data_IF_772904259326
#
_entry.id   IF_772904259326
#
_cell.length_a   1.000
_cell.length_b   1.000
_cell.length_c   1.000
_cell.angle_alpha   90.00
_cell.angle_beta   90.00
_cell.angle_gamma   90.00
#
_symmetry.space_group_name_H-M   'P 1'
#
loop_
_entity.id
_entity.type
_entity.pdbx_description
1 polymer ?
#
# COMPACT_ATOMS: atom_id res chain seq x y z
N UNK A 1 -7.06 1.90 -28.82
CA UNK A 1 -6.03 0.80 -28.13
C UNK A 1 -4.56 1.08 -28.71
N UNK A 2 -3.43 1.33 -29.62
CA UNK A 2 -2.33 2.21 -29.73
C UNK A 2 -2.47 3.73 -29.45
N UNK A 3 -3.07 4.47 -29.90
CA UNK A 3 -3.45 6.13 -29.82
C UNK A 3 -3.86 6.56 -27.98
N UNK A 4 -4.54 5.45 -27.50
CA UNK A 4 -5.24 5.60 -26.08
C UNK A 4 -3.80 5.09 -24.79
N UNK A 5 -2.47 4.25 -25.63
CA UNK A 5 -1.82 3.78 -24.62
C UNK A 5 -0.23 4.99 -25.22
N UNK A 6 -0.32 5.25 -26.30
CA UNK A 6 0.66 6.90 -26.68
C UNK A 6 0.15 7.91 -25.57
N UNK A 7 -1.22 7.92 -25.72
CA UNK A 7 -1.98 9.27 -25.04
C UNK A 7 -1.34 8.88 -23.27
N UNK A 8 -1.74 7.58 -22.75
CA UNK A 8 -1.44 7.16 -21.38
C UNK A 8 -0.04 7.14 -21.15
N UNK A 9 0.69 7.22 -22.01
CA UNK A 9 2.17 6.99 -21.60
C UNK A 9 2.68 8.72 -21.58
N UNK A 10 2.32 9.66 -22.84
CA UNK A 10 2.84 11.27 -22.53
C UNK A 10 2.86 11.87 -21.24
N UNK A 11 0.63 11.24 -20.56
CA UNK A 11 0.59 11.69 -19.41
C UNK A 11 1.51 11.29 -18.49
N UNK A 12 1.91 9.76 -18.26
CA UNK A 12 2.89 9.45 -17.47
C UNK A 12 4.30 10.25 -16.90
N UNK A 13 4.83 10.10 -18.05
CA UNK A 13 5.72 11.25 -17.74
C UNK A 13 6.10 12.26 -18.02
N UNK A 14 4.32 12.91 -18.02
CA UNK A 14 4.76 14.31 -17.24
C UNK A 14 4.40 14.25 -15.76
N UNK A 15 3.96 13.31 -15.46
CA UNK A 15 4.47 13.20 -13.92
C UNK A 15 5.06 13.13 -13.22
N UNK A 16 5.12 14.75 -12.23
CA UNK A 16 6.43 15.11 -11.44
C UNK A 16 6.32 14.07 -10.28
N UNK A 17 7.73 13.47 -10.20
CA UNK A 17 8.26 12.75 -9.16
C UNK A 17 8.72 14.21 -8.06
N UNK A 18 7.89 14.40 -7.20
CA UNK A 18 7.87 15.39 -5.63
C UNK A 18 8.51 14.37 -4.53
N UNK A 19 9.22 13.13 -4.52
CA UNK A 19 9.82 12.25 -3.73
C UNK A 19 11.41 12.34 -3.68
N UNK A 20 11.96 11.91 -2.28
CA UNK A 20 13.15 11.29 -3.03
C UNK A 20 13.23 10.27 -3.10
N UNK A 21 13.24 9.69 -4.28
CA UNK A 21 13.76 8.52 -4.99
C UNK A 21 14.51 7.24 -3.98
N UNK A 22 15.55 7.72 -3.60
CA UNK A 22 17.04 7.11 -3.19
C UNK A 22 16.22 7.00 -1.80
N UNK A 23 15.94 7.24 -1.13
CA UNK A 23 15.02 7.42 0.43
C UNK A 23 13.94 6.49 0.73
N UNK A 24 13.23 6.75 -0.24
CA UNK A 24 12.16 6.31 -0.88
C UNK A 24 11.91 4.62 -1.01
N UNK A 25 13.19 4.23 -1.58
CA UNK A 25 13.42 2.87 -2.32
C UNK A 25 14.29 2.26 -1.17
N UNK A 26 14.93 2.81 -0.38
CA UNK A 26 15.74 2.11 0.97
C UNK A 26 14.54 2.27 1.97
N UNK A 27 13.38 2.58 2.09
CA UNK A 27 12.43 2.77 3.05
C UNK A 27 11.79 1.65 2.37
N UNK A 28 11.72 1.19 1.41
CA UNK A 28 10.93 0.38 0.72
C UNK A 28 11.28 -0.90 0.86
N UNK A 29 13.07 -1.34 0.48
CA UNK A 29 13.58 -2.21 1.00
C UNK A 29 13.43 -2.37 2.18
N UNK A 30 13.77 -1.82 3.09
CA UNK A 30 13.05 -2.18 4.67
C UNK A 30 12.25 -2.59 4.94
N UNK A 31 10.68 -2.73 4.49
CA UNK A 31 9.37 -3.08 4.19
C UNK A 31 9.43 -4.51 3.84
N UNK A 32 9.81 -4.66 2.87
CA UNK A 32 10.38 -5.78 1.93
C UNK A 32 10.94 -6.48 3.07
N UNK A 33 11.71 -6.61 3.29
CA UNK A 33 12.98 -7.36 4.48
C UNK A 33 12.31 -7.49 5.73
N UNK A 34 11.51 -6.68 6.32
CA UNK A 34 10.16 -7.05 7.10
C UNK A 34 8.94 -7.76 6.93
N UNK A 35 8.69 -7.87 6.02
CA UNK A 35 7.62 -8.68 5.34
C UNK A 35 8.05 -10.15 5.26
N UNK A 36 9.54 -10.30 4.52
CA UNK A 36 10.32 -11.68 4.30
C UNK A 36 10.58 -12.15 5.24
N UNK A 37 10.75 -11.51 6.22
CA UNK A 37 10.74 -12.52 7.92
C UNK A 37 9.65 -13.03 8.85
N UNK A 38 8.69 -12.57 7.89
CA UNK A 38 7.54 -13.12 8.51
C UNK A 38 6.48 -13.68 6.90
N UNK A 39 7.43 -15.17 6.92
CA UNK A 39 6.99 -15.60 5.32
C UNK A 39 5.63 -16.34 5.44
N UNK A 40 4.56 -16.13 6.89
CA UNK A 40 3.66 -16.56 6.87
C UNK A 40 2.72 -15.68 6.16
N UNK A 41 3.00 -14.38 5.88
CA UNK A 41 2.12 -13.89 5.15
C UNK A 41 2.10 -13.74 3.72
N UNK A 42 3.17 -14.87 2.80
CA UNK A 42 3.13 -14.89 1.31
C UNK A 42 1.75 -15.74 1.15
N UNK A 43 1.39 -17.02 2.14
CA UNK A 43 -0.06 -17.84 1.60
C UNK A 43 -0.67 -18.70 3.06
N UNK A 44 -1.27 -19.12 2.73
CA UNK A 44 -2.30 -19.96 4.48
C UNK A 44 -3.12 -18.61 4.86
N UNK A 45 -3.71 -19.68 6.26
CA UNK A 45 -4.06 -19.19 7.05
C UNK A 45 -3.81 -18.07 7.65
N UNK A 46 -2.69 -17.23 7.64
CA UNK A 46 -2.24 -16.10 8.06
C UNK A 46 -2.30 -15.09 7.07
N UNK A 47 -1.99 -15.24 5.45
CA UNK A 47 -2.46 -14.35 4.79
C UNK A 47 -4.02 -14.00 4.94
N UNK A 48 -5.03 -14.74 4.51
CA UNK A 48 -6.13 -15.00 4.64
C UNK A 48 -6.51 -14.32 5.98
N UNK A 49 -6.19 -13.93 6.85
CA UNK A 49 -6.41 -13.04 7.85
C UNK A 49 -6.50 -11.88 7.81
N UNK A 50 -4.94 -11.93 7.57
CA UNK A 50 -4.51 -10.18 7.10
C UNK A 50 -5.49 -9.30 6.14
N UNK A 51 -5.38 -10.49 4.77
CA UNK A 51 -7.20 -9.95 3.68
C UNK A 51 -7.99 -10.04 4.26
N UNK A 52 -8.31 -10.47 5.67
CA UNK A 52 -9.81 -10.26 6.50
C UNK A 52 -9.51 -8.95 7.10
N UNK A 53 -8.89 -8.72 7.69
CA UNK A 53 -8.37 -7.24 8.61
C UNK A 53 -8.19 -6.50 7.81
N UNK A 54 -7.74 -6.17 6.80
CA UNK A 54 -7.22 -5.67 5.68
C UNK A 54 -8.77 -5.20 5.45
N UNK A 55 -9.41 -5.75 4.53
CA UNK A 55 -11.19 -5.70 4.11
C UNK A 55 -11.99 -5.01 5.09
N UNK A 56 -11.95 -5.69 6.60
CA UNK A 56 -13.37 -5.56 6.88
C UNK A 56 -13.07 -4.44 8.16
N UNK A 57 -11.76 -4.40 8.70
CA UNK A 57 -11.15 -3.81 9.55
C UNK A 57 -10.40 -2.59 9.25
N UNK A 58 -9.46 -2.72 9.14
CA UNK A 58 -8.48 -1.48 8.32
C UNK A 58 -9.09 -0.28 7.50
N UNK A 59 -9.64 -1.35 6.63
CA UNK A 59 -10.52 -0.03 5.24
C UNK A 59 -11.39 0.66 6.06
N UNK A 60 -12.08 0.51 6.68
CA UNK A 60 -13.62 0.59 7.30
C UNK A 60 -13.06 2.21 8.71
N UNK A 61 -11.75 1.59 9.18
CA UNK A 61 -11.34 2.61 10.19
C UNK A 61 -10.23 3.39 9.54
N UNK A 62 -10.12 3.33 8.86
CA UNK A 62 -9.06 4.43 7.60
C UNK A 62 -10.34 5.49 7.05
N UNK A 63 -11.17 4.95 6.67
CA UNK A 63 -12.36 5.89 5.85
C UNK A 63 -13.02 6.91 7.30
N UNK A 64 -13.55 6.44 8.50
CA UNK A 64 -13.58 7.06 9.69
C UNK A 64 -12.98 8.08 9.94
N UNK A 65 -11.25 7.53 10.43
CA UNK A 65 -10.31 8.23 10.60
C UNK A 65 -10.46 9.53 9.59
N UNK A 66 -10.79 8.55 8.48
CA UNK A 66 -10.47 10.27 7.27
C UNK A 66 -11.12 11.97 7.25
N UNK A 67 -12.31 11.38 7.95
CA UNK A 67 -13.85 12.11 8.35
C UNK A 67 -13.87 12.54 9.40
N UNK A 68 -13.21 11.83 10.52
CA UNK A 68 -12.85 12.56 11.94
C UNK A 68 -11.67 13.58 12.05
N UNK A 69 -12.39 14.92 12.36
CA UNK A 69 -11.18 15.64 12.73
C UNK A 69 -10.82 15.72 14.47
N UNK A 70 -11.29 14.64 15.26
CA UNK A 70 -11.09 14.51 16.61
C UNK A 70 -10.11 13.26 16.83
N UNK A 71 -9.84 13.14 15.98
CA UNK A 71 -8.41 11.78 15.87
C UNK A 71 -7.09 12.52 15.87
N UNK A 72 -6.71 12.60 17.03
CA UNK A 72 -5.20 13.91 16.44
C UNK A 72 -4.40 12.96 16.64
N UNK A 73 -3.66 12.49 15.46
CA UNK A 73 -2.59 11.42 15.24
C UNK A 73 -2.26 10.78 13.90
N UNK A 74 -0.92 10.58 13.74
CA UNK A 74 -1.21 9.57 12.56
C UNK A 74 -1.77 8.05 12.50
N UNK A 75 -2.28 7.33 12.13
CA UNK A 75 -2.94 6.07 12.11
C UNK A 75 -1.78 5.30 11.49
N UNK A 76 -1.11 4.55 12.59
CA UNK A 76 0.09 3.37 11.77
C UNK A 76 -0.91 2.17 11.37
N UNK A 77 -0.53 2.11 10.15
CA UNK A 77 -1.32 0.44 9.40
C UNK A 77 -0.30 -0.76 10.00
N UNK A 78 -1.17 -1.75 10.43
CA UNK A 78 -0.10 -2.75 11.45
C UNK A 78 0.89 -3.42 9.82
N UNK A 79 1.62 -4.38 9.68
CA UNK A 79 2.39 -4.12 8.86
C UNK A 79 1.52 -5.66 7.91
N UNK A 80 0.55 -6.48 8.28
CA UNK A 80 0.30 -6.99 7.61
C UNK A 80 -0.88 -6.50 6.59
N UNK A 81 -1.71 -5.70 7.08
CA UNK A 81 -2.27 -4.41 6.51
C UNK A 81 -2.05 -4.52 5.57
N UNK A 82 -0.54 -3.19 5.84
CA UNK A 82 0.48 -2.52 4.96
C UNK A 82 0.76 -3.59 3.58
N UNK A 83 0.92 -4.66 4.00
CA UNK A 83 1.72 -5.97 2.50
C UNK A 83 0.65 -6.23 1.92
N UNK A 84 -0.74 -6.45 2.62
CA UNK A 84 -1.89 -6.55 1.65
C UNK A 84 -2.46 -5.52 0.73
N UNK A 85 -2.34 -3.75 1.54
CA UNK A 85 -2.39 -2.77 0.30
C UNK A 85 -1.24 -2.64 -1.01
N UNK A 86 -0.14 -3.33 -0.37
CA UNK A 86 1.08 -3.17 -1.08
C UNK A 86 0.83 -3.94 -2.50
N UNK A 87 0.43 -4.81 -2.07
CA UNK A 87 0.52 -6.40 -3.16
C UNK A 87 -0.72 -5.66 -4.11
N UNK A 88 -1.83 -4.74 -3.56
CA UNK A 88 -3.50 -4.35 -4.00
C UNK A 88 -3.42 -3.76 -4.64
N UNK A 89 -2.01 -2.58 -4.39
CA UNK A 89 -1.85 -1.16 -5.89
C UNK A 89 -1.02 -1.53 -6.67
N UNK A 90 -0.27 -3.06 -6.70
CA UNK A 90 0.59 -3.25 -7.57
C UNK A 90 -0.58 -3.99 -8.85
N UNK A 91 -1.24 -4.73 -8.03
CA UNK A 91 -2.54 -5.33 -8.93
C UNK A 91 -3.93 -4.99 -8.42
N UNK A 92 -4.85 -3.82 -8.57
CA UNK A 92 -5.93 -3.82 -8.27
C UNK A 92 -7.05 -4.44 -8.47
#
# INVERSE_FOLDING_TARGET
>A
MEMEQELEWKAAQSTEINVDLVSAAIRQLKFLMAVDRKRWLYEGPGLDRAIYRYNFYWLPLLAKHSESRLLDGPLVVPLDCEWVWHCHRLNP
#
